data_IF_332915720822
#
_entry.id   IF_332915720822
#
_cell.length_a   1.000
_cell.length_b   1.000
_cell.length_c   1.000
_cell.angle_alpha   90.00
_cell.angle_beta   90.00
_cell.angle_gamma   90.00
#
_symmetry.space_group_name_H-M   'P 1'
#
loop_
_entity.id
_entity.type
_entity.pdbx_description
1 polymer ?
#
# COMPACT_ATOMS: atom_id res chain seq x y z
N UNK A 1 -10.83 7.42 -38.73
CA UNK A 1 -9.56 7.44 -38.45
C UNK A 1 -9.55 8.25 -37.03
N UNK A 2 -8.73 7.04 -35.75
CA UNK A 2 -8.59 8.41 -34.79
C UNK A 2 -7.86 9.66 -34.88
N UNK A 3 -7.51 10.93 -34.48
CA UNK A 3 -7.36 11.88 -35.00
C UNK A 3 -5.57 11.52 -33.62
N UNK A 4 -4.84 12.29 -33.91
CA UNK A 4 -3.30 11.97 -33.25
C UNK A 4 -3.61 12.39 -31.70
N UNK A 5 -3.90 13.83 -31.73
CA UNK A 5 -4.95 14.28 -30.02
C UNK A 5 -5.98 13.51 -29.91
N UNK A 6 -6.70 12.45 -29.72
CA UNK A 6 -7.49 11.54 -29.56
C UNK A 6 -6.37 10.27 -28.80
N UNK A 7 -5.44 9.69 -30.28
CA UNK A 7 -4.62 9.05 -29.25
C UNK A 7 -3.73 9.34 -28.05
N UNK A 8 -3.81 10.38 -28.11
CA UNK A 8 -2.55 11.31 -26.60
C UNK A 8 -3.02 11.26 -25.95
N UNK A 9 -4.83 11.47 -25.71
CA UNK A 9 -5.82 11.61 -24.68
C UNK A 9 -5.87 10.64 -24.06
N UNK A 10 -6.43 9.30 -24.97
CA UNK A 10 -6.65 7.59 -24.58
C UNK A 10 -5.07 7.49 -23.71
N UNK A 11 -4.29 7.51 -24.41
CA UNK A 11 -2.61 7.20 -24.03
C UNK A 11 -2.56 7.50 -22.65
N UNK A 12 -2.87 9.00 -22.48
CA UNK A 12 -2.60 9.69 -21.56
C UNK A 12 -3.39 9.36 -20.08
N UNK A 13 -5.05 9.49 -20.16
CA UNK A 13 -5.62 8.84 -19.56
C UNK A 13 -5.41 7.41 -19.19
N UNK A 14 -5.22 6.28 -19.83
CA UNK A 14 -4.94 5.08 -19.92
C UNK A 14 -3.84 5.02 -18.63
N UNK A 15 -3.17 5.87 -18.72
CA UNK A 15 -1.44 5.41 -18.00
C UNK A 15 -1.64 6.16 -17.04
N UNK A 16 -2.22 7.55 -16.73
CA UNK A 16 -2.76 8.06 -15.48
C UNK A 16 -3.91 7.25 -14.64
N UNK A 17 -4.73 6.78 -14.81
CA UNK A 17 -5.67 6.36 -14.24
C UNK A 17 -4.86 4.48 -14.25
N UNK A 18 -4.05 4.25 -14.31
CA UNK A 18 -3.54 2.66 -13.73
C UNK A 18 -2.18 3.65 -12.68
N UNK A 19 -1.84 3.97 -12.53
CA UNK A 19 -1.30 4.91 -11.71
C UNK A 19 -2.17 5.12 -10.35
N UNK A 20 -3.43 5.89 -10.63
CA UNK A 20 -3.93 6.98 -9.50
C UNK A 20 -5.19 6.22 -9.05
N UNK A 21 -5.40 4.94 -9.54
CA UNK A 21 -6.40 4.15 -9.21
C UNK A 21 -6.03 3.24 -7.81
N UNK A 22 -4.96 3.10 -7.47
CA UNK A 22 -4.90 3.11 -5.75
C UNK A 22 -3.82 3.63 -5.06
N UNK A 23 -4.74 4.16 -4.48
CA UNK A 23 -3.93 4.86 -3.26
C UNK A 23 -3.70 4.35 -1.68
N UNK A 24 -2.30 3.38 -1.52
CA UNK A 24 -1.38 3.02 -0.96
C UNK A 24 -0.52 3.39 -0.13
N UNK A 25 -0.96 3.50 1.29
CA UNK A 25 -0.25 3.89 2.33
C UNK A 25 0.30 2.95 3.30
N UNK A 26 1.70 3.41 3.98
CA UNK A 26 2.17 3.21 4.68
C UNK A 26 1.66 3.02 6.10
N UNK A 27 1.74 2.13 7.19
CA UNK A 27 1.01 2.31 9.04
C UNK A 27 2.34 2.10 9.93
N UNK A 28 2.62 2.87 11.08
CA UNK A 28 3.73 2.63 11.57
C UNK A 28 3.16 1.25 12.41
N UNK A 29 4.23 1.07 13.99
CA UNK A 29 3.59 0.42 14.47
C UNK A 29 2.94 1.06 15.99
N UNK A 30 2.54 2.15 16.11
CA UNK A 30 1.76 2.90 17.22
C UNK A 30 0.46 2.21 15.95
N UNK A 31 0.34 2.23 14.78
CA UNK A 31 -1.24 1.92 14.08
C UNK A 31 -1.77 3.24 13.53
N UNK A 32 -0.75 4.28 13.33
CA UNK A 32 -0.94 5.37 12.55
C UNK A 32 -0.68 5.17 11.35
N UNK A 33 -1.17 6.21 10.10
CA UNK A 33 -0.90 6.18 8.78
C UNK A 33 -0.36 7.52 8.34
N UNK A 34 0.41 7.20 7.92
CA UNK A 34 1.63 8.28 8.04
C UNK A 34 2.20 8.67 6.28
N UNK A 35 1.55 7.92 5.66
CA UNK A 35 1.36 8.91 4.03
C UNK A 35 1.73 7.82 3.19
N UNK A 36 2.37 7.92 2.09
CA UNK A 36 2.20 6.97 0.51
C UNK A 36 2.89 6.04 0.93
N UNK A 37 2.64 4.91 0.63
CA UNK A 37 3.69 3.38 0.53
C UNK A 37 4.94 3.96 -0.27
N UNK A 38 6.15 3.37 0.11
CA UNK A 38 7.62 3.46 -0.57
C UNK A 38 8.23 4.67 -0.05
N UNK A 39 7.69 5.35 0.83
CA UNK A 39 8.42 6.47 1.38
C UNK A 39 9.28 6.43 2.58
N UNK A 40 9.98 5.71 2.11
CA UNK A 40 10.42 4.99 3.60
C UNK A 40 11.81 4.83 3.63
N UNK A 41 12.93 5.08 4.98
CA UNK A 41 14.34 5.29 4.82
C UNK A 41 15.04 3.48 4.15
N UNK A 42 15.61 3.54 3.56
CA UNK A 42 16.47 2.07 3.34
C UNK A 42 16.82 1.47 4.70
N UNK A 43 17.69 2.32 5.74
CA UNK A 43 17.83 1.61 7.02
C UNK A 43 16.82 1.45 7.93
N UNK A 44 15.46 1.98 7.62
CA UNK A 44 14.65 1.04 8.62
C UNK A 44 14.00 -0.50 8.04
N UNK A 45 13.58 -0.76 9.23
CA UNK A 45 12.94 -2.16 8.98
C UNK A 45 11.32 -2.14 7.53
N UNK A 46 11.32 -2.66 7.04
CA UNK A 46 10.12 -2.55 6.18
C UNK A 46 8.58 -2.64 6.96
N UNK A 47 8.13 -1.62 6.77
CA UNK A 47 6.52 -1.37 7.20
C UNK A 47 5.71 -2.06 6.33
N UNK A 48 4.29 -2.02 6.95
CA UNK A 48 3.49 -2.55 5.69
C UNK A 48 2.80 -1.80 5.47
N UNK A 49 2.58 -1.93 3.87
CA UNK A 49 1.68 -1.04 3.56
C UNK A 49 0.19 -1.80 3.03
N UNK A 50 -1.12 -1.14 2.90
CA UNK A 50 -2.14 -0.95 2.33
C UNK A 50 -2.87 -0.08 1.52
N UNK A 51 -3.88 -0.67 1.14
CA UNK A 51 -5.46 0.32 0.75
C UNK A 51 -5.58 1.23 1.53
N UNK A 52 -5.85 2.54 1.39
CA UNK A 52 -6.06 3.37 2.64
C UNK A 52 -7.76 2.97 2.55
N UNK A 53 -8.53 2.85 2.37
CA UNK A 53 -9.29 2.66 2.40
C UNK A 53 -9.78 1.06 3.36
N UNK A 54 -8.57 -0.05 2.91
CA UNK A 54 -8.40 -1.31 3.80
C UNK A 54 -7.93 -0.56 5.21
N UNK A 55 -7.05 0.26 5.21
CA UNK A 55 -6.32 0.62 6.57
C UNK A 55 -7.54 1.50 7.29
N UNK A 56 -8.65 2.13 6.82
CA UNK A 56 -9.44 2.58 7.57
C UNK A 56 -10.18 2.09 8.03
N UNK A 57 -10.50 0.62 7.57
CA UNK A 57 -11.40 0.00 7.84
C UNK A 57 -11.05 -0.74 9.07
N UNK A 58 -9.94 -0.59 9.16
CA UNK A 58 -8.96 -1.73 10.59
C UNK A 58 -9.15 -0.45 11.57
N UNK A 59 -9.24 -1.04 13.09
CA UNK A 59 -9.04 -0.28 13.96
C UNK A 59 -7.52 0.16 14.33
N UNK A 60 -7.14 1.32 15.19
CA UNK A 60 -5.54 1.56 14.99
C UNK A 60 -4.92 0.14 15.66
N UNK A 61 -5.42 -0.50 16.58
CA UNK A 61 -5.08 -1.35 17.38
C UNK A 61 -4.46 -2.65 16.48
N UNK A 62 -5.75 -3.01 15.08
CA UNK A 62 -5.14 -3.93 14.16
C UNK A 62 -4.08 -3.01 13.17
N UNK A 63 -4.15 -1.95 12.96
CA UNK A 63 -2.94 -1.66 11.99
C UNK A 63 -1.51 -1.61 13.00
N UNK A 64 -1.68 -1.54 13.93
CA UNK A 64 -0.43 -1.71 14.62
C UNK A 64 -0.05 -2.82 14.97
N UNK A 65 -0.72 -3.63 14.94
CA UNK A 65 -0.69 -5.16 15.37
C UNK A 65 0.25 -5.85 13.94
N UNK A 66 -0.64 -5.30 12.66
CA UNK A 66 0.09 -5.50 11.41
C UNK A 66 1.21 -5.31 10.94
N UNK A 67 1.77 -3.69 11.67
CA UNK A 67 3.37 -3.10 11.45
C UNK A 67 3.75 -4.19 12.02
N UNK A 68 3.54 -3.97 12.94
CA UNK A 68 4.62 -5.10 13.80
C UNK A 68 4.38 -5.65 13.61
N UNK A 69 3.88 -6.58 13.61
CA UNK A 69 4.89 -8.18 12.67
C UNK A 69 5.34 -8.37 11.18
N UNK A 70 5.11 -7.17 10.85
CA UNK A 70 5.73 -6.62 9.33
C UNK A 70 7.36 -6.85 9.96
N UNK A 71 7.25 -5.34 10.64
CA UNK A 71 8.90 -5.15 11.26
C UNK A 71 9.80 -6.46 11.82
N UNK A 72 8.89 -6.86 12.52
CA UNK A 72 9.35 -8.15 13.46
C UNK A 72 10.15 -8.84 11.89
N UNK A 73 9.12 -9.27 11.22
CA UNK A 73 9.60 -10.56 10.43
C UNK A 73 10.84 -9.43 9.07
N UNK A 74 10.66 -8.64 9.17
CA UNK A 74 11.94 -7.83 8.55
C UNK A 74 13.43 -7.72 9.10
N UNK A 75 13.32 -7.57 10.73
CA UNK A 75 14.43 -7.89 11.20
C UNK A 75 15.09 -9.50 11.42
N UNK A 76 14.13 -9.98 11.35
CA UNK A 76 14.44 -11.49 10.88
C UNK A 76 14.75 -12.09 9.75
N UNK A 77 15.07 -10.64 8.47
CA UNK A 77 15.54 -11.36 7.12
C UNK A 77 14.54 -11.48 6.62
N UNK A 78 13.09 -12.26 6.80
CA UNK A 78 12.45 -12.39 5.89
C UNK A 78 12.23 -11.69 4.55
N UNK A 79 12.13 -12.18 3.62
CA UNK A 79 11.51 -11.73 2.13
C UNK A 79 10.19 -11.35 2.27
N UNK A 80 9.30 -12.43 2.65
CA UNK A 80 7.95 -12.22 2.73
C UNK A 80 7.56 -12.49 3.91
N UNK A 81 6.62 -11.74 4.68
CA UNK A 81 5.90 -11.58 5.87
C UNK A 81 3.95 -11.63 5.71
N UNK A 82 3.49 -12.64 5.91
CA UNK A 82 2.07 -13.01 5.57
C UNK A 82 1.39 -11.73 6.53
N UNK A 83 0.22 -11.17 5.92
CA UNK A 83 -0.49 -10.52 6.65
C UNK A 83 -1.29 -11.05 7.67
N UNK A 84 -1.61 -9.90 8.52
CA UNK A 84 -2.82 -10.68 9.58
C UNK A 84 -4.01 -11.35 9.14
N UNK A 85 -5.02 -11.80 9.86
CA UNK A 85 -6.57 -11.84 9.19
C UNK A 85 -7.13 -11.11 8.45
N UNK A 86 -6.92 -9.85 9.72
CA UNK A 86 -7.99 -8.29 9.55
C UNK A 86 -6.68 -7.90 8.14
N UNK A 87 -5.69 -7.23 8.18
CA UNK A 87 -5.25 -7.07 7.04
C UNK A 87 -5.11 -7.68 5.52
N UNK A 88 -5.33 -8.90 5.90
CA UNK A 88 -5.36 -9.36 4.66
C UNK A 88 -6.15 -8.43 3.28
N UNK A 89 -5.66 -8.33 2.24
CA UNK A 89 -6.78 -7.56 1.18
C UNK A 89 -6.51 -8.82 0.26
N UNK A 90 -7.64 -8.30 -0.68
CA UNK A 90 -7.78 -9.17 -2.09
C UNK A 90 -8.59 -8.01 -3.13
N UNK A 91 -8.15 -7.12 -4.22
CA UNK A 91 -8.68 -7.38 -5.14
C UNK A 91 -10.08 -7.78 -5.41
N UNK A 92 -11.23 -7.15 -5.52
CA UNK A 92 -12.40 -8.18 -6.44
C UNK A 92 -12.02 -7.99 -7.63
N UNK A 93 -11.67 -8.75 -8.55
CA UNK A 93 -11.62 -8.71 -9.90
C UNK A 93 -13.05 -8.49 -10.72
#
# INVERSE_FOLDING_TARGET
>A
MITESRLREIVRESLRDWFKKEDWVKINTAGTIEGPCGTMDKKEPTQRCLPRKKAQSMTKAQRAATARKKVRGSRKGKQFVKNTRKGKFKKKS
#
